data_IF_883168282160
#
_entry.id   IF_883168282160
#
_cell.length_a   1.000
_cell.length_b   1.000
_cell.length_c   1.000
_cell.angle_alpha   90.00
_cell.angle_beta   90.00
_cell.angle_gamma   90.00
#
_symmetry.space_group_name_H-M   'P 1'
#
loop_
_entity.id
_entity.type
_entity.pdbx_description
1 polymer ?
#
# COMPACT_ATOMS: atom_id res chain seq x y z
N UNK A 1 13.50 -12.46 9.30
CA UNK A 1 13.41 -13.67 8.27
C UNK A 1 13.16 -12.52 7.32
N UNK A 2 14.00 -11.90 5.90
CA UNK A 2 13.13 -11.09 5.16
C UNK A 2 12.31 -12.30 4.38
N UNK A 3 10.76 -11.48 4.00
CA UNK A 3 10.37 -12.44 2.92
C UNK A 3 11.14 -11.78 2.07
N UNK A 4 11.50 -12.71 1.11
CA UNK A 4 12.07 -12.88 -0.16
C UNK A 4 11.15 -13.02 -1.24
N UNK A 5 11.82 -12.67 -2.40
CA UNK A 5 10.89 -13.01 -3.74
C UNK A 5 10.88 -13.98 -4.30
N UNK A 6 9.89 -14.94 -4.76
CA UNK A 6 9.26 -16.21 -5.07
C UNK A 6 8.77 -15.76 -6.33
N UNK A 7 9.12 -17.15 -7.35
CA UNK A 7 8.35 -17.01 -8.18
C UNK A 7 7.06 -18.22 -8.61
N UNK A 8 6.21 -18.10 -8.64
CA UNK A 8 5.07 -18.44 -8.85
C UNK A 8 4.61 -18.25 -10.08
N UNK A 9 3.49 -19.26 -11.06
CA UNK A 9 3.49 -18.95 -12.55
C UNK A 9 4.40 -18.53 -13.77
N UNK A 10 5.38 -18.52 -13.26
CA UNK A 10 6.46 -17.68 -14.36
C UNK A 10 6.64 -16.44 -13.76
N UNK A 11 6.20 -15.69 -12.98
CA UNK A 11 6.54 -14.65 -12.58
C UNK A 11 7.23 -14.42 -10.95
N UNK A 12 8.01 -13.59 -11.23
CA UNK A 12 8.56 -13.20 -9.83
C UNK A 12 7.53 -12.17 -9.07
N UNK A 13 7.51 -12.64 -7.63
CA UNK A 13 6.91 -12.47 -6.60
C UNK A 13 7.44 -11.10 -5.79
N UNK A 14 7.53 -9.83 -5.56
CA UNK A 14 8.40 -9.34 -4.85
C UNK A 14 8.09 -8.63 -3.74
N UNK A 15 8.69 -8.73 -2.36
CA UNK A 15 8.12 -8.28 -0.93
C UNK A 15 7.47 -7.21 -1.00
N UNK A 16 6.65 -6.86 -1.44
CA UNK A 16 6.22 -5.45 -1.28
C UNK A 16 4.47 -5.29 -0.68
N UNK A 17 3.71 -4.30 -0.52
CA UNK A 17 2.34 -4.81 -0.63
C UNK A 17 1.72 -5.67 0.63
N UNK A 18 2.75 -5.77 1.91
CA UNK A 18 2.58 -6.21 3.10
C UNK A 18 0.95 -6.17 3.59
N UNK A 19 0.82 -7.34 4.11
CA UNK A 19 -0.18 -7.10 5.33
C UNK A 19 0.33 -6.29 6.20
N UNK A 20 -0.57 -5.22 6.99
CA UNK A 20 -0.42 -4.72 8.23
C UNK A 20 -0.38 -5.64 9.34
N UNK A 21 -0.14 -5.30 10.79
CA UNK A 21 -0.27 -6.35 11.37
C UNK A 21 -1.54 -5.62 12.73
N UNK A 22 -2.75 -4.63 12.37
CA UNK A 22 -3.41 -4.45 13.00
C UNK A 22 -4.29 -4.81 14.32
N UNK A 23 -4.27 -6.04 14.21
CA UNK A 23 -4.76 -6.62 15.18
C UNK A 23 -4.08 -6.81 16.81
N UNK A 24 -5.14 -6.53 17.75
CA UNK A 24 -3.69 -5.68 18.95
C UNK A 24 -3.95 -7.25 19.96
N UNK A 25 -4.45 -8.37 19.37
CA UNK A 25 -4.43 -9.70 20.00
C UNK A 25 -2.66 -10.31 19.59
N UNK A 26 -2.29 -10.34 20.98
CA UNK A 26 -0.66 -10.16 21.32
C UNK A 26 0.27 -9.33 20.63
N UNK A 27 -0.26 -7.81 20.50
CA UNK A 27 0.74 -6.66 20.55
C UNK A 27 0.49 -5.97 21.50
N UNK A 28 1.94 -5.31 21.85
CA UNK A 28 2.15 -4.63 23.20
C UNK A 28 1.32 -3.33 23.32
N UNK A 29 0.87 -3.09 24.58
CA UNK A 29 -0.38 -2.20 24.56
C UNK A 29 -0.15 -0.56 24.15
N UNK A 30 1.28 -0.35 23.65
CA UNK A 30 1.97 0.88 23.80
C UNK A 30 1.23 1.07 21.81
N UNK A 31 1.29 -0.26 21.01
CA UNK A 31 0.91 0.39 19.75
C UNK A 31 -0.79 0.56 19.50
N UNK A 32 -1.53 -0.28 20.30
CA UNK A 32 -2.91 -0.58 20.19
C UNK A 32 -3.62 0.67 20.05
N UNK A 33 -3.36 1.95 20.25
CA UNK A 33 -4.02 3.12 19.33
C UNK A 33 -3.95 3.19 18.07
N UNK A 34 -2.60 2.81 17.38
CA UNK A 34 -2.09 3.27 16.21
C UNK A 34 -3.05 1.65 15.08
N UNK A 35 -2.78 0.94 15.69
CA UNK A 35 -3.62 -0.06 15.40
C UNK A 35 -4.65 0.20 15.16
N UNK A 36 -5.28 0.09 16.34
CA UNK A 36 -7.22 0.29 16.44
C UNK A 36 -7.33 1.60 15.12
N UNK A 37 -6.72 2.73 15.34
CA UNK A 37 -6.91 3.95 14.82
C UNK A 37 -6.55 3.74 12.94
N UNK A 38 -5.59 3.03 12.35
CA UNK A 38 -5.27 2.60 11.04
C UNK A 38 -6.16 1.14 10.80
N UNK A 39 -6.76 0.79 11.55
CA UNK A 39 -8.26 -0.51 11.25
C UNK A 39 -9.15 -0.18 10.84
N UNK A 40 -9.63 0.99 11.26
CA UNK A 40 -10.92 1.85 11.54
C UNK A 40 -10.52 3.26 10.46
N UNK A 41 -9.29 3.63 9.80
CA UNK A 41 -8.97 4.73 8.74
C UNK A 41 -9.65 4.21 7.44
N UNK A 42 -9.43 5.42 6.61
CA UNK A 42 -10.42 5.15 4.76
C UNK A 42 -8.93 3.92 4.27
N UNK A 43 -7.89 3.96 4.53
CA UNK A 43 -7.18 2.85 4.09
C UNK A 43 -7.14 1.28 4.95
N UNK A 44 -7.96 1.60 5.78
CA UNK A 44 -7.69 0.25 6.71
C UNK A 44 -8.34 -1.47 6.22
N UNK A 45 -8.75 -1.11 5.20
CA UNK A 45 -9.28 -2.43 4.31
C UNK A 45 -8.13 -2.74 3.34
N UNK A 46 -7.45 -1.67 3.00
CA UNK A 46 -6.53 -2.22 1.62
C UNK A 46 -5.49 -2.55 2.66
N UNK A 47 -4.80 -2.03 4.20
CA UNK A 47 -3.81 -2.58 4.92
C UNK A 47 -3.93 -4.12 5.34
N UNK A 48 -4.84 -4.79 4.99
CA UNK A 48 -4.79 -5.50 5.59
C UNK A 48 -5.78 -7.34 4.41
N UNK A 49 -6.82 -6.60 3.71
CA UNK A 49 -7.04 -7.71 2.36
C UNK A 49 -6.14 -7.15 1.13
N UNK A 50 -6.13 -8.51 0.32
CA UNK A 50 -7.41 -10.16 0.96
C UNK A 50 -6.27 -10.87 1.71
N UNK A 51 -6.77 -11.92 2.49
CA UNK A 51 -5.77 -12.56 3.21
C UNK A 51 -5.48 -13.70 1.96
N UNK A 52 -6.36 -13.86 0.89
CA UNK A 52 -5.63 -15.45 0.03
C UNK A 52 -5.62 -14.32 -1.30
N UNK A 53 -4.92 -15.24 -1.89
CA UNK A 53 -4.12 -15.03 -3.78
C UNK A 53 -3.72 -16.23 -4.20
N UNK A 54 -4.44 -15.95 -5.35
CA UNK A 54 -4.05 -16.99 -6.66
C UNK A 54 -2.75 -16.23 -7.56
N UNK A 55 -1.81 -16.94 -7.85
CA UNK A 55 -0.68 -16.93 -8.34
C UNK A 55 -1.47 -16.57 -10.03
N UNK A 56 -2.51 -17.61 -10.77
CA UNK A 56 -2.72 -17.45 -11.48
C UNK A 56 -3.68 -16.07 -12.02
N UNK A 57 -4.62 -15.96 -11.28
CA UNK A 57 -5.43 -14.99 -10.98
C UNK A 57 -4.77 -13.40 -11.14
N UNK A 58 -3.88 -13.52 -10.41
CA UNK A 58 -2.65 -11.89 -10.28
C UNK A 58 -1.68 -12.25 -11.39
N UNK A 59 -1.77 -13.15 -12.26
CA UNK A 59 -0.52 -13.10 -13.37
C UNK A 59 -1.84 -13.41 -14.65
N UNK A 60 -3.08 -13.56 -14.87
CA UNK A 60 -3.84 -13.04 -15.80
C UNK A 60 -3.82 -11.51 -15.94
N UNK A 61 -4.23 -10.65 -15.07
CA UNK A 61 -4.56 -9.39 -14.33
C UNK A 61 -3.25 -8.58 -14.76
N UNK A 62 -1.58 -9.15 -14.39
CA UNK A 62 -0.52 -8.55 -14.73
C UNK A 62 -0.12 -8.68 -16.34
N UNK A 63 -0.45 -9.92 -17.14
CA UNK A 63 0.14 -9.74 -18.11
C UNK A 63 -0.58 -9.33 -18.85
N UNK A 64 -1.82 -10.06 -18.92
CA UNK A 64 -2.53 -8.80 -20.19
C UNK A 64 -2.83 -7.67 -20.41
N UNK A 65 -2.86 -7.01 -18.80
CA UNK A 65 -2.76 -5.65 -18.33
C UNK A 65 -2.15 -4.29 -19.08
N UNK A 66 -2.76 -3.79 -19.66
CA UNK A 66 -2.62 -2.44 -20.54
C UNK A 66 -2.91 -1.36 -19.69
N UNK A 67 -1.59 -0.59 -19.40
CA UNK A 67 -1.72 0.82 -18.83
C UNK A 67 -1.69 1.91 -19.60
N UNK A 68 -3.05 2.52 -19.23
CA UNK A 68 -2.86 3.98 -20.18
C UNK A 68 -3.11 5.01 -18.48
N UNK A 69 -1.18 6.15 -18.66
CA UNK A 69 -1.34 6.60 -17.70
C UNK A 69 -2.61 7.92 -18.10
N UNK A 70 -3.28 8.06 -18.86
CA UNK A 70 -4.48 8.87 -19.16
C UNK A 70 -4.15 10.50 -19.73
N UNK A 71 -2.59 10.12 -20.30
CA UNK A 71 -2.22 11.76 -20.65
C UNK A 71 -3.28 12.32 -21.74
N UNK A 72 -4.11 11.82 -22.52
CA UNK A 72 -4.94 12.46 -23.48
C UNK A 72 -6.42 12.42 -22.88
N UNK A 73 -6.90 11.90 -21.97
CA UNK A 73 -8.16 11.82 -21.18
C UNK A 73 -7.99 12.71 -19.87
N UNK A 74 -6.58 13.04 -19.02
CA UNK A 74 -6.92 13.08 -17.87
C UNK A 74 -7.15 11.71 -16.36
N UNK A 75 -7.51 10.91 -16.74
CA UNK A 75 -7.66 9.78 -16.01
C UNK A 75 -6.84 8.02 -16.85
N UNK A 76 -6.83 8.40 -15.23
CA UNK A 76 -5.37 6.93 -16.04
C UNK A 76 -6.62 5.53 -15.89
N UNK A 77 -6.01 3.86 -16.17
CA UNK A 77 -6.73 2.85 -16.24
C UNK A 77 -5.83 2.48 -16.38
N UNK A 78 -5.98 0.50 -16.15
CA UNK A 78 -5.72 -0.56 -16.43
C UNK A 78 -6.83 -1.76 -17.39
N UNK A 79 -6.77 -2.12 -18.90
CA UNK A 79 -7.42 -2.55 -19.17
C UNK A 79 -7.12 -3.94 -19.05
N UNK A 80 -7.10 -5.16 -18.73
CA UNK A 80 -6.85 -6.55 -18.83
C UNK A 80 -8.17 -7.70 -19.16
N UNK A 81 -7.51 -8.36 -20.05
CA UNK A 81 -8.31 -9.64 -20.36
C UNK A 81 -8.75 -10.57 -19.50
N UNK A 82 -9.46 -11.81 -19.54
CA UNK A 82 -9.26 -12.52 -18.64
C UNK A 82 -10.92 -13.82 -19.44
N UNK A 83 -10.40 -15.05 -20.35
CA UNK A 83 -11.54 -15.52 -20.59
C UNK A 83 -11.92 -15.03 -21.56
N UNK A 84 -11.33 -14.73 -22.85
CA UNK A 84 -12.27 -13.56 -24.11
C UNK A 84 -12.93 -12.28 -23.56
N UNK A 85 -13.15 -12.04 -22.20
CA UNK A 85 -13.61 -10.91 -22.02
C UNK A 85 -12.86 -9.53 -21.27
N UNK A 86 -12.73 -8.38 -21.82
CA UNK A 86 -12.05 -7.42 -21.49
C UNK A 86 -12.82 -6.58 -20.27
N UNK A 87 -11.81 -6.61 -18.97
CA UNK A 87 -12.21 -5.65 -17.73
C UNK A 87 -11.22 -4.77 -17.72
N UNK A 88 -12.18 -3.24 -17.48
CA UNK A 88 -11.77 -2.12 -17.09
C UNK A 88 -11.70 -1.67 -15.55
N UNK A 89 -10.07 -1.45 -15.34
CA UNK A 89 -9.48 -0.92 -14.08
C UNK A 89 -9.81 1.09 -13.88
N UNK A 90 -10.26 1.24 -13.33
CA UNK A 90 -10.59 2.94 -12.90
C UNK A 90 -10.25 3.54 -11.80
N UNK A 91 -9.76 4.54 -11.30
CA UNK A 91 -9.61 4.87 -10.08
C UNK A 91 -11.04 4.90 -9.25
N UNK A 92 -12.37 4.62 -9.98
CA UNK A 92 -13.56 4.37 -9.58
C UNK A 92 -13.35 2.92 -8.77
N UNK A 93 -13.20 2.09 -9.85
CA UNK A 93 -12.88 0.61 -9.53
C UNK A 93 -11.96 0.54 -8.39
N UNK A 94 -11.13 1.09 -8.66
CA UNK A 94 -9.88 0.59 -7.22
C UNK A 94 -10.94 1.28 -5.81
N UNK A 95 -11.16 2.40 -5.95
CA UNK A 95 -11.65 3.00 -4.69
C UNK A 95 -12.88 1.85 -4.42
N UNK A 96 -13.91 1.28 -4.88
CA UNK A 96 -15.19 0.33 -4.77
C UNK A 96 -14.58 -0.80 -4.01
N UNK A 97 -13.44 -1.60 -5.00
CA UNK A 97 -12.91 -2.58 -4.77
C UNK A 97 -11.85 -2.62 -3.31
N UNK A 98 -11.22 -1.21 -2.83
CA UNK A 98 -10.70 -1.36 -1.95
C UNK A 98 -10.88 -1.07 -0.79
N UNK A 99 -12.68 -0.44 -0.78
CA UNK A 99 -13.31 0.14 -0.03
C UNK A 99 -12.91 1.67 0.59
N UNK A 100 -12.20 2.89 0.00
CA UNK A 100 -11.73 3.89 0.02
C UNK A 100 -13.44 4.70 -0.08
N UNK A 101 -12.93 5.90 0.77
CA UNK A 101 -14.10 6.61 0.85
C UNK A 101 -14.12 7.38 -0.84
N UNK A 102 -15.38 7.77 -1.17
CA UNK A 102 -16.48 8.40 -2.49
C UNK A 102 -16.80 10.26 -2.12
N UNK A 103 -15.27 10.94 -2.21
CA UNK A 103 -16.00 12.21 -2.19
C UNK A 103 -16.27 12.92 -3.28
N UNK A 104 -17.15 14.16 -3.82
CA UNK A 104 -17.39 14.91 -4.51
C UNK A 104 -16.09 15.89 -4.92
N UNK A 105 -15.17 15.66 -4.53
CA UNK A 105 -13.70 16.33 -4.89
C UNK A 105 -12.69 15.75 -4.01
N UNK A 106 -11.41 15.21 -4.66
CA UNK A 106 -10.07 14.72 -4.17
C UNK A 106 -9.31 15.85 -4.28
N UNK A 107 -8.31 15.85 -3.40
CA UNK A 107 -7.00 16.94 -3.07
C UNK A 107 -6.19 15.36 -3.73
N UNK A 108 -5.10 16.64 -5.03
CA UNK A 108 -4.31 15.79 -5.85
C UNK A 108 -2.93 15.68 -4.91
N UNK A 109 -2.74 16.15 -4.16
CA UNK A 109 -1.37 16.24 -3.24
C UNK A 109 -1.24 17.42 -2.38
N UNK A 110 -0.84 17.38 -1.22
CA UNK A 110 -0.29 18.38 -0.09
C UNK A 110 1.01 18.89 -0.48
N UNK A 111 1.02 20.41 -0.26
CA UNK A 111 2.76 20.85 -0.35
C UNK A 111 3.69 20.60 0.64
N UNK A 112 4.67 20.54 0.28
CA UNK A 112 5.68 20.16 1.47
C UNK A 112 5.60 20.89 2.64
N UNK A 113 5.23 21.86 2.70
CA UNK A 113 5.10 22.87 3.96
C UNK A 113 4.57 21.96 4.87
N UNK A 114 3.04 21.68 4.17
CA UNK A 114 2.15 21.21 5.23
C UNK A 114 2.34 19.39 5.48
N UNK A 115 3.30 19.07 4.79
CA UNK A 115 3.86 17.92 5.16
C UNK A 115 5.03 17.34 5.81
N UNK A 116 5.58 18.90 6.20
CA UNK A 116 7.11 19.26 7.20
C UNK A 116 6.16 19.78 8.49
N UNK A 117 4.95 20.44 8.38
CA UNK A 117 4.48 21.14 9.48
C UNK A 117 3.74 19.61 10.00
N UNK A 118 3.17 18.66 9.54
CA UNK A 118 2.39 17.60 10.17
C UNK A 118 4.03 16.55 11.10
N UNK A 119 5.13 16.63 10.24
CA UNK A 119 5.93 15.93 10.62
C UNK A 119 6.79 16.35 12.04
N UNK A 120 6.72 17.44 12.02
CA UNK A 120 7.10 18.80 13.58
C UNK A 120 6.17 18.21 14.37
N UNK A 121 4.61 18.00 14.19
CA UNK A 121 3.77 18.02 15.18
C UNK A 121 3.74 16.66 15.76
N UNK A 122 4.13 15.63 14.85
CA UNK A 122 3.93 14.45 15.40
C UNK A 122 5.87 14.05 16.42
N UNK A 123 6.21 15.27 16.49
CA UNK A 123 7.33 14.89 16.73
C UNK A 123 8.64 14.31 16.59
N UNK A 124 8.80 14.43 15.06
CA UNK A 124 9.90 13.85 14.21
C UNK A 124 11.29 14.52 14.84
N UNK A 125 12.12 13.70 15.04
CA UNK A 125 13.55 14.54 15.52
C UNK A 125 14.61 14.47 14.57
N UNK A 126 14.42 14.59 13.11
CA UNK A 126 15.19 14.25 12.33
C UNK A 126 15.89 15.53 11.40
N UNK A 127 16.70 15.74 10.46
CA UNK A 127 16.74 16.36 9.18
C UNK A 127 15.37 16.80 8.15
N UNK A 128 14.57 17.71 8.27
CA UNK A 128 13.85 18.04 7.46
C UNK A 128 13.82 18.97 6.24
N UNK A 129 15.09 18.54 5.62
CA UNK A 129 15.43 19.34 3.96
C UNK A 129 15.28 18.55 3.02
N UNK A 130 14.65 17.21 3.09
CA UNK A 130 14.44 16.36 2.09
C UNK A 130 13.03 15.29 2.09
N UNK A 131 12.03 15.94 1.56
CA UNK A 131 10.28 15.54 1.43
C UNK A 131 11.28 14.11 0.85
N UNK A 132 10.53 13.18 0.92
CA UNK A 132 10.26 11.89 0.78
C UNK A 132 11.19 11.01 1.13
N UNK A 133 12.18 11.88 1.91
CA UNK A 133 14.07 10.78 2.28
C UNK A 133 13.63 11.04 3.53
N UNK A 134 12.70 11.45 4.34
CA UNK A 134 12.64 11.53 6.14
C UNK A 134 13.06 9.98 6.18
N UNK A 135 13.45 9.84 7.81
CA UNK A 135 13.97 8.63 8.08
C UNK A 135 13.18 8.31 9.74
N UNK A 136 12.41 7.17 9.24
CA UNK A 136 11.42 6.51 10.49
C UNK A 136 12.14 6.08 11.88
N UNK A 137 13.15 5.96 11.69
CA UNK A 137 14.35 6.30 13.26
C UNK A 137 14.03 6.85 13.38
N UNK A 138 13.76 8.19 13.25
CA UNK A 138 14.21 9.58 13.75
C UNK A 138 12.20 10.12 14.41
N UNK A 139 11.42 8.74 13.98
CA UNK A 139 10.67 8.95 14.79
C UNK A 139 10.00 8.15 16.14
N UNK A 140 8.89 8.26 17.06
CA UNK A 140 8.41 7.52 18.34
C UNK A 140 8.39 6.15 17.85
N UNK A 141 8.79 5.01 18.27
CA UNK A 141 7.78 3.89 17.99
C UNK A 141 6.56 3.91 17.63
N UNK A 142 5.82 4.22 17.65
CA UNK A 142 4.64 4.53 17.19
C UNK A 142 4.15 4.91 16.29
N UNK A 143 4.96 6.25 16.04
CA UNK A 143 4.64 6.62 14.67
C UNK A 143 5.48 6.13 13.48
N UNK A 144 6.83 5.88 13.93
CA UNK A 144 7.27 4.56 13.43
C UNK A 144 6.92 3.42 12.79
N UNK A 145 5.87 2.87 13.55
CA UNK A 145 5.27 1.87 13.23
C UNK A 145 4.53 2.37 12.35
N UNK A 146 3.13 3.09 12.53
CA UNK A 146 2.47 3.91 11.75
C UNK A 146 2.61 3.94 10.12
N UNK A 147 4.38 4.73 9.82
CA UNK A 147 4.63 4.55 8.68
C UNK A 147 5.22 3.45 7.85
N UNK A 148 5.46 2.70 9.03
CA UNK A 148 5.72 1.43 8.48
C UNK A 148 4.39 0.50 8.01
N UNK A 149 3.07 0.51 8.33
CA UNK A 149 2.17 0.12 7.99
C UNK A 149 1.78 0.24 6.57
N UNK A 150 1.94 1.81 6.17
CA UNK A 150 1.56 2.32 5.08
C UNK A 150 2.64 2.17 3.99
N UNK A 151 3.57 2.28 4.45
CA UNK A 151 4.97 2.75 3.43
C UNK A 151 4.99 0.82 2.73
N UNK A 152 5.18 0.02 4.14
CA UNK A 152 5.46 -1.29 3.19
C UNK A 152 4.18 -2.08 2.60
N UNK A 153 2.66 -1.60 2.75
CA UNK A 153 1.72 -1.25 2.10
C UNK A 153 1.38 -0.57 0.58
N UNK A 154 1.86 0.30 0.70
CA UNK A 154 1.36 1.42 -0.64
C UNK A 154 2.47 1.57 -1.59
N UNK A 155 4.06 1.40 -0.81
CA UNK A 155 5.38 1.70 -1.17
C UNK A 155 5.73 1.01 -2.82
N UNK A 156 5.90 1.82 -3.53
CA UNK A 156 6.39 0.66 -4.90
C UNK A 156 7.92 0.23 -4.88
N UNK A 157 8.42 0.37 -3.53
CA UNK A 157 9.75 -0.08 -3.49
C UNK A 157 10.07 -1.07 -2.49
N UNK A 158 10.73 -2.03 -2.54
CA UNK A 158 10.88 -3.38 -2.13
C UNK A 158 11.95 -3.44 -1.00
N UNK A 159 12.62 -2.50 -0.76
CA UNK A 159 13.61 -2.13 0.00
C UNK A 159 13.90 -0.68 0.54
N UNK A 160 14.53 -0.11 1.46
CA UNK A 160 15.02 0.95 2.27
C UNK A 160 13.85 1.36 2.75
N UNK A 161 13.39 0.49 3.76
CA UNK A 161 12.31 0.81 4.60
C UNK A 161 11.85 1.62 5.53
N UNK A 162 13.07 2.41 5.97
CA UNK A 162 13.79 3.20 7.20
C UNK A 162 13.31 4.76 5.98
N UNK A 163 13.14 4.74 4.93
CA UNK A 163 12.79 6.18 4.66
C UNK A 163 11.09 5.98 4.46
N UNK A 164 10.67 7.58 4.52
CA UNK A 164 9.36 7.82 4.39
C UNK A 164 9.18 8.22 2.85
N UNK A 165 8.82 7.55 2.33
CA UNK A 165 8.28 7.79 1.06
C UNK A 165 7.62 9.59 0.62
N UNK A 166 7.12 10.10 -0.25
CA UNK A 166 6.43 11.37 -0.16
C UNK A 166 4.73 10.75 -0.13
N UNK A 167 4.70 9.60 -0.98
CA UNK A 167 3.06 8.92 -0.89
C UNK A 167 2.87 8.97 0.32
N UNK A 168 3.66 8.09 1.33
CA UNK A 168 3.13 7.60 2.70
C UNK A 168 3.18 8.59 3.82
N UNK A 169 4.04 9.79 3.30
CA UNK A 169 3.65 11.01 3.49
C UNK A 169 2.18 12.24 3.68
N UNK A 170 1.73 11.72 2.56
CA UNK A 170 0.56 12.48 1.60
C UNK A 170 -0.88 11.27 2.36
N UNK A 171 -0.48 10.41 2.57
CA UNK A 171 -1.45 9.10 3.24
C UNK A 171 -1.86 9.42 4.57
N UNK A 172 -0.35 9.68 5.04
CA UNK A 172 -0.59 9.92 6.89
C UNK A 172 -0.89 11.57 6.73
N UNK A 173 -1.05 12.19 6.10
CA UNK A 173 -1.02 13.23 6.67
C UNK A 173 -3.14 13.55 6.03
N UNK A 174 -3.55 12.68 5.02
CA UNK A 174 -4.71 12.86 5.19
C UNK A 174 -5.92 12.42 6.09
N UNK A 175 -4.86 10.97 6.88
CA UNK A 175 -5.45 10.59 7.86
C UNK A 175 -5.80 11.41 9.14
N UNK A 176 -4.30 11.99 9.09
CA UNK A 176 -4.28 13.02 10.22
C UNK A 176 -5.23 14.29 10.34
N UNK A 177 -5.71 14.82 9.50
CA UNK A 177 -6.03 16.17 9.23
C UNK A 177 -7.42 15.89 8.11
N UNK A 178 -7.93 14.79 7.95
CA UNK A 178 -8.92 14.49 7.78
C UNK A 178 -9.57 15.54 5.98
N UNK A 179 -8.40 15.26 5.38
CA UNK A 179 -7.90 15.60 3.96
C UNK A 179 -8.27 14.69 2.70
N UNK A 180 -9.39 14.54 1.79
CA UNK A 180 -9.46 13.68 0.63
C UNK A 180 -8.25 13.41 -0.04
N UNK A 181 -7.31 12.78 0.26
CA UNK A 181 -6.46 12.03 -0.78
C UNK A 181 -7.06 11.43 -1.68
N UNK A 182 -6.25 11.42 -3.09
CA UNK A 182 -7.07 10.18 -3.55
C UNK A 182 -6.03 9.16 -3.80
N UNK A 183 -6.41 8.07 -2.65
CA UNK A 183 -5.79 6.78 -2.56
C UNK A 183 -6.08 5.78 -3.90
N UNK A 184 -7.34 5.79 -4.42
CA UNK A 184 -7.45 5.19 -5.28
C UNK A 184 -6.58 5.59 -7.07
N UNK A 185 -6.25 6.92 -6.73
CA UNK A 185 -5.44 6.84 -8.06
C UNK A 185 -3.83 6.90 -7.94
N UNK A 186 -3.67 7.42 -6.33
CA UNK A 186 -2.48 6.41 -5.88
C UNK A 186 -1.98 5.08 -6.74
N UNK A 187 -3.02 4.41 -6.24
CA UNK A 187 -2.77 2.84 -5.93
C UNK A 187 -2.37 2.11 -7.60
N UNK A 188 -3.84 2.99 -8.70
CA UNK A 188 -3.65 2.87 -10.10
C UNK A 188 -2.70 3.36 -10.50
N UNK A 189 -2.20 4.26 -10.27
CA UNK A 189 -0.89 5.11 -11.17
C UNK A 189 0.26 3.83 -10.57
N UNK A 190 0.55 4.04 -9.21
CA UNK A 190 1.70 2.94 -8.59
C UNK A 190 1.76 1.49 -9.49
N UNK A 191 0.57 0.92 -9.40
CA UNK A 191 0.58 -0.72 -10.69
C UNK A 191 0.85 -0.44 -11.88
N UNK A 192 0.34 0.69 -12.33
CA UNK A 192 0.13 0.82 -14.17
C UNK A 192 1.85 1.45 -14.40
N UNK A 193 2.34 2.25 -13.44
CA UNK A 193 3.71 2.33 -13.28
C UNK A 193 4.69 1.08 -13.52
N UNK A 194 4.40 0.26 -12.65
CA UNK A 194 5.18 -0.70 -12.22
C UNK A 194 4.80 -2.24 -13.19
N UNK A 195 4.07 -2.14 -13.69
CA UNK A 195 3.58 -2.58 -14.90
C UNK A 195 4.24 -2.69 -16.38
N UNK A 196 4.90 -1.58 -16.54
CA UNK A 196 5.00 -0.25 -17.47
C UNK A 196 6.98 -0.92 -17.23
N UNK A 197 7.37 -0.95 -16.17
CA UNK A 197 8.60 -1.13 -15.71
C UNK A 197 9.63 -2.12 -16.40
N UNK A 198 8.40 -3.75 -15.33
CA UNK A 198 8.96 -4.55 -15.56
C UNK A 198 7.98 -5.77 -15.83
N UNK A 199 7.55 -6.30 -16.71
CA UNK A 199 6.39 -7.21 -16.96
C UNK A 199 6.61 -8.56 -15.85
N UNK A 200 7.83 -9.12 -15.76
CA UNK A 200 8.25 -10.24 -15.12
C UNK A 200 8.40 -10.69 -13.73
N UNK A 201 7.70 -9.20 -12.76
CA UNK A 201 8.04 -8.55 -12.10
C UNK A 201 7.23 -8.53 -11.29
N UNK A 202 6.18 -9.12 -10.19
CA UNK A 202 4.77 -8.69 -10.09
C UNK A 202 4.77 -8.21 -8.83
N UNK A 203 4.68 -7.09 -8.49
CA UNK A 203 4.09 -5.86 -7.51
C UNK A 203 2.90 -6.18 -7.39
N UNK A 204 2.59 -5.74 -5.66
CA UNK A 204 1.36 -5.36 -4.95
C UNK A 204 0.22 -6.36 -5.07
N UNK A 205 0.81 -7.34 -5.10
CA UNK A 205 0.02 -8.50 -5.20
C UNK A 205 -1.38 -8.88 -4.19
N UNK A 206 -1.48 -7.94 -3.43
CA UNK A 206 -2.88 -8.22 -3.10
C UNK A 206 -3.63 -7.27 -3.38
N UNK A 207 -3.44 -5.99 -3.99
CA UNK A 207 -4.24 -5.12 -4.51
C UNK A 207 -4.32 -5.94 -5.98
N UNK A 208 -3.39 -6.35 -6.75
CA UNK A 208 -3.79 -7.27 -8.23
C UNK A 208 -5.11 -7.81 -7.41
N UNK A 209 -5.24 -9.00 -6.81
CA UNK A 209 -5.50 -10.03 -6.30
C UNK A 209 -7.30 -9.30 -6.30
N UNK A 210 -6.87 -8.14 -5.22
CA UNK A 210 -8.23 -7.45 -4.55
C UNK A 210 -9.03 -6.36 -6.16
N UNK A 211 -8.53 -6.15 -6.72
CA UNK A 211 -9.26 -5.89 -8.25
C UNK A 211 -9.15 -6.57 -9.40
N UNK A 212 -8.54 -7.91 -9.27
CA UNK A 212 -9.33 -8.95 -10.04
C UNK A 212 -10.31 -9.47 -9.79
N UNK A 213 -10.54 -10.06 -8.58
CA UNK A 213 -11.89 -10.41 -7.64
C UNK A 213 -12.92 -9.97 -7.51
N UNK A 214 -12.36 -8.14 -7.86
CA UNK A 214 -14.03 -7.63 -8.15
C UNK A 214 -14.68 -7.10 -9.60
N UNK A 215 -13.57 -7.35 -10.26
CA UNK A 215 -13.70 -6.92 -11.54
C UNK A 215 -14.27 -8.69 -12.34
N UNK A 216 -14.03 -9.28 -11.77
CA UNK A 216 -14.20 -10.75 -12.44
C UNK A 216 -15.15 -11.90 -11.29
N UNK A 217 -16.18 -11.03 -10.99
CA UNK A 217 -16.99 -11.73 -10.38
C UNK A 217 -17.61 -13.49 -10.39
N UNK A 218 -17.92 -13.86 -9.44
CA UNK A 218 -17.89 -15.05 -9.63
C UNK A 218 -16.93 -16.20 -9.80
N UNK A 219 -15.97 -16.12 -9.67
CA UNK A 219 -14.39 -16.62 -9.91
C UNK A 219 -13.93 -16.91 -8.61
N UNK A 220 -14.00 -17.47 -7.86
CA UNK A 220 -13.19 -17.96 -6.43
C UNK A 220 -11.92 -17.76 -6.67
N UNK A 221 -11.15 -17.65 -5.25
CA UNK A 221 -9.85 -17.34 -5.37
C UNK A 221 -9.38 -19.06 -5.03
N UNK A 222 -9.51 -19.47 -6.48
CA UNK A 222 -9.36 -20.94 -6.37
C UNK A 222 -7.52 -21.13 -6.62
N UNK A 223 -6.96 -22.48 -5.56
CA UNK A 223 -5.63 -22.35 -5.45
C UNK A 223 -4.53 -21.25 -5.04
N UNK A 224 -4.77 -21.03 -3.46
CA UNK A 224 -4.38 -20.36 -2.22
C UNK A 224 -2.40 -20.74 -2.66
N UNK A 225 -1.90 -20.68 -3.50
CA UNK A 225 -0.69 -21.30 -4.39
C UNK A 225 0.43 -20.31 -3.57
N UNK A 226 -0.17 -18.68 -3.63
CA UNK A 226 0.92 -18.00 -3.10
C UNK A 226 0.36 -17.03 -1.71
N UNK A 227 1.16 -16.85 -0.88
CA UNK A 227 0.98 -16.06 0.56
C UNK A 227 1.59 -14.58 0.81
N UNK A 228 0.07 -13.98 1.22
CA UNK A 228 0.93 -12.40 1.28
C UNK A 228 2.08 -12.24 2.03
N UNK A 229 2.58 -11.10 1.85
CA UNK A 229 3.95 -11.12 2.81
C UNK A 229 3.26 -9.66 4.24
N UNK A 230 3.70 -10.56 4.99
CA UNK A 230 3.41 -10.00 5.98
C UNK A 230 4.20 -9.29 7.15
N UNK A 231 3.73 -7.72 7.50
CA UNK A 231 4.88 -7.52 8.77
C UNK A 231 4.91 -8.38 9.88
N UNK A 232 6.29 -8.77 10.02
CA UNK A 232 6.22 -9.31 11.02
C UNK A 232 6.31 -8.99 12.47
N UNK A 233 5.71 -9.68 13.56
CA UNK A 233 5.07 -9.07 14.42
C UNK A 233 6.52 -8.97 15.90
N UNK A 234 7.70 -9.39 15.41
CA UNK A 234 8.83 -8.68 15.81
C UNK A 234 9.07 -7.30 15.43
N UNK A 235 8.07 -6.72 15.21
CA UNK A 235 8.26 -4.93 14.17
C UNK A 235 8.38 -4.54 15.66
N UNK A 236 7.20 -5.25 16.78
CA UNK A 236 6.71 -3.98 18.01
C UNK A 236 8.18 -4.39 18.65
N UNK A 237 8.56 -5.32 19.10
CA UNK A 237 9.95 -5.49 19.92
C UNK A 237 11.38 -5.08 19.36
N UNK A 238 11.39 -5.10 17.92
CA UNK A 238 12.60 -3.96 17.04
C UNK A 238 12.33 -2.65 17.70
N UNK A 239 10.77 -2.12 17.54
CA UNK A 239 11.08 -0.77 17.69
C UNK A 239 11.20 -0.09 19.18
N UNK A 240 10.56 -1.24 20.13
CA UNK A 240 10.77 -0.94 21.46
C UNK A 240 12.05 -1.09 21.57
N UNK A 241 13.02 -2.08 21.47
CA UNK A 241 14.17 -1.55 21.92
C UNK A 241 15.09 -0.84 21.07
N UNK A 242 14.70 -0.61 20.04
CA UNK A 242 14.99 0.88 19.05
C UNK A 242 15.32 1.95 20.46
N UNK A 243 13.71 2.53 21.05
CA UNK A 243 13.58 3.38 21.89
C UNK A 243 14.41 3.35 23.17
N UNK A 244 14.72 2.42 23.64
CA UNK A 244 15.29 1.71 24.73
C UNK A 244 17.03 2.29 24.71
N UNK A 245 17.33 3.09 23.43
CA UNK A 245 18.58 3.31 22.95
C UNK A 245 19.20 4.33 22.71
N UNK A 246 17.80 5.26 22.85
CA UNK A 246 18.20 6.70 22.93
C UNK A 246 18.27 6.82 23.76
#
# INVERSE_FOLDING_TARGET
>A
MATTAFVSSGLEFVPNNYTAPLNTVNAPEAFHMIQKFLAQSAIGRALVEPAKLSGLQIKALWESGVYDDGSETGNSSIIFEFEETEYVITAGTVRAAMGFPEYPSYTIGMGDSDLLRMMREIGYSGPLNKIGQLKRPFLRKEWSFFFDCITRTFGKKCTNWDAIPTDSLQIGYSLFYDNHFDFARLVLNNLGEKMTENRGVVYFSRFCQTLFSYCVEGVDVVNEDISCFKLHKRIFSDLINKDVKK
#
